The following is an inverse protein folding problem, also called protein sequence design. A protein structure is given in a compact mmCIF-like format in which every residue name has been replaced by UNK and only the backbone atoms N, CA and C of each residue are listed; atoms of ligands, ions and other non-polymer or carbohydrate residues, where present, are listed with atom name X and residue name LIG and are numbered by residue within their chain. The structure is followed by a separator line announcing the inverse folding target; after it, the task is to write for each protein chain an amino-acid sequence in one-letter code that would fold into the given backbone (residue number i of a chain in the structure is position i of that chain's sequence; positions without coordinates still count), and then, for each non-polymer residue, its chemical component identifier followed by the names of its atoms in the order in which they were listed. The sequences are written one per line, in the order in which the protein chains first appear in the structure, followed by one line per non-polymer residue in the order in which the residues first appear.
data_IF_780437846170
#
_entry.id   IF_780437846170
#
_cell.length_a   1.000
_cell.length_b   1.000
_cell.length_c   1.000
_cell.angle_alpha   90.00
_cell.angle_beta   90.00
_cell.angle_gamma   90.00
#
_symmetry.space_group_name_H-M   'P 1'
#
loop_
_entity.id
_entity.type
_entity.pdbx_description
1 polymer ?
#
# COMPACT_ATOMS: atom_id res chain seq x y z
N UNK A 1 -16.98 26.16 12.35
CA UNK A 1 -16.92 26.24 11.02
C UNK A 1 -15.88 25.04 11.08
N UNK A 2 -16.65 24.18 10.54
CA UNK A 2 -15.88 22.85 10.75
C UNK A 2 -15.53 22.54 9.39
N UNK A 3 -15.08 23.32 8.12
CA UNK A 3 -14.62 23.30 6.77
C UNK A 3 -13.10 24.13 7.00
N UNK A 4 -13.22 25.03 8.10
CA UNK A 4 -11.76 25.32 8.64
C UNK A 4 -10.87 24.89 9.44
N UNK A 5 -12.08 24.25 10.45
CA UNK A 5 -10.98 23.18 10.56
C UNK A 5 -10.48 21.85 10.26
N UNK A 6 -10.97 21.55 9.70
CA UNK A 6 -10.74 20.46 8.49
C UNK A 6 -9.41 21.04 7.89
N UNK A 7 -9.48 22.23 7.38
CA UNK A 7 -8.38 22.86 6.50
C UNK A 7 -7.38 22.94 7.33
N UNK A 8 -6.64 23.51 8.48
CA UNK A 8 -6.23 23.94 9.98
C UNK A 8 -5.42 22.25 9.99
N UNK A 9 -6.55 21.42 10.25
CA UNK A 9 -5.92 20.05 10.58
C UNK A 9 -4.81 19.24 9.43
N UNK A 10 -5.67 19.40 7.99
CA UNK A 10 -5.23 18.95 7.15
C UNK A 10 -3.53 20.05 6.55
N UNK A 11 -3.39 21.03 7.01
CA UNK A 11 -2.73 21.63 7.23
C UNK A 11 -1.63 21.13 8.18
N UNK A 12 -1.68 21.44 9.67
CA UNK A 12 -0.89 20.36 9.95
C UNK A 12 0.04 19.54 10.07
N UNK A 13 -1.21 18.62 9.22
CA UNK A 13 -0.79 16.81 8.95
C UNK A 13 0.76 16.97 8.24
N UNK A 14 0.04 17.55 6.70
CA UNK A 14 1.26 18.19 5.78
C UNK A 14 2.28 18.81 6.38
N UNK A 15 2.48 19.52 7.24
CA UNK A 15 3.89 19.95 7.99
C UNK A 15 4.54 19.06 8.83
N UNK A 16 3.46 17.93 9.70
CA UNK A 16 4.42 17.11 10.07
C UNK A 16 4.64 16.32 9.50
N UNK A 17 4.23 15.80 8.11
CA UNK A 17 4.96 14.57 7.29
C UNK A 17 6.15 15.56 6.90
N UNK A 18 5.81 16.83 6.60
CA UNK A 18 7.29 17.31 6.01
C UNK A 18 8.48 17.61 6.70
N UNK A 19 7.88 17.52 7.93
CA UNK A 19 9.15 18.00 9.17
C UNK A 19 9.72 16.19 9.48
N UNK A 20 8.73 15.31 9.41
CA UNK A 20 9.08 13.88 9.82
C UNK A 20 10.40 13.96 8.40
N UNK A 21 9.71 14.10 7.33
CA UNK A 21 10.76 13.72 5.75
C UNK A 21 12.15 14.74 6.00
N UNK A 22 12.05 15.71 6.31
CA UNK A 22 13.86 16.54 6.68
C UNK A 22 14.04 16.07 7.90
N UNK A 23 13.36 15.52 9.09
CA UNK A 23 14.18 15.01 10.08
C UNK A 23 15.07 13.40 9.80
N UNK A 24 14.29 12.63 9.02
CA UNK A 24 14.53 11.64 8.43
C UNK A 24 16.01 11.73 7.43
N UNK A 25 15.99 13.05 6.85
CA UNK A 25 16.92 13.16 5.36
C UNK A 25 18.67 13.43 6.00
N UNK A 26 17.82 14.10 7.48
CA UNK A 26 19.53 14.13 8.35
C UNK A 26 19.86 13.10 9.11
N UNK A 27 19.71 11.80 8.86
CA UNK A 27 19.44 11.02 9.75
C UNK A 27 19.71 10.81 11.29
N UNK A 28 18.23 12.03 11.75
CA UNK A 28 18.06 11.64 12.71
C UNK A 28 16.56 10.74 13.32
N UNK A 29 17.32 9.71 14.11
CA UNK A 29 16.27 8.50 14.24
C UNK A 29 14.52 9.24 14.60
N UNK A 30 13.54 8.64 14.24
CA UNK A 30 11.95 8.70 14.70
C UNK A 30 11.75 7.54 15.11
N UNK A 31 10.51 7.57 15.62
CA UNK A 31 9.59 6.81 15.94
C UNK A 31 9.04 6.00 14.43
N UNK A 32 8.63 6.74 13.45
CA UNK A 32 8.44 6.21 12.10
C UNK A 32 9.85 5.64 11.02
N UNK A 33 11.28 5.47 11.52
CA UNK A 33 12.10 5.35 11.20
C UNK A 33 12.35 3.34 10.82
N UNK A 34 11.94 2.82 11.79
CA UNK A 34 11.37 1.48 11.28
C UNK A 34 10.60 0.94 10.53
N UNK A 35 9.74 1.52 10.47
CA UNK A 35 8.64 1.21 9.58
C UNK A 35 8.82 1.68 7.68
N UNK A 36 9.52 3.22 7.87
CA UNK A 36 10.00 3.79 6.49
C UNK A 36 11.48 2.86 6.04
N UNK A 37 12.86 2.20 6.54
CA UNK A 37 13.80 1.30 6.42
C UNK A 37 12.67 0.07 5.86
N UNK A 38 11.78 -0.75 6.43
CA UNK A 38 10.97 -1.64 6.32
C UNK A 38 10.41 -1.79 5.07
N UNK A 39 10.04 -0.50 4.72
CA UNK A 39 9.46 -0.22 2.62
C UNK A 39 9.95 -0.15 1.88
N UNK A 40 10.60 0.65 2.44
CA UNK A 40 12.44 0.54 1.10
C UNK A 40 12.93 -0.52 0.89
N UNK A 41 13.51 -1.35 2.18
CA UNK A 41 13.92 -2.80 1.48
C UNK A 41 12.58 -3.54 1.06
N UNK A 42 11.67 -3.68 1.85
CA UNK A 42 10.69 -4.75 1.25
C UNK A 42 10.28 -4.01 -0.37
N UNK A 43 10.17 -2.60 -0.81
CA UNK A 43 10.35 -2.31 -1.99
C UNK A 43 11.46 -2.78 -3.10
N UNK A 44 12.58 -2.48 -2.65
CA UNK A 44 14.11 -3.22 -3.31
C UNK A 44 13.99 -4.50 -3.31
N UNK A 45 13.37 -5.43 -2.50
CA UNK A 45 13.24 -6.88 -2.82
C UNK A 45 12.04 -7.23 -3.67
N UNK A 46 11.06 -6.59 -4.11
CA UNK A 46 10.20 -7.16 -4.68
C UNK A 46 10.72 -6.50 -5.71
N UNK A 47 11.39 -5.12 -6.32
CA UNK A 47 11.89 -4.71 -7.76
C UNK A 47 13.29 -5.86 -8.12
N UNK A 48 13.90 -6.63 -7.31
CA UNK A 48 14.75 -7.45 -7.57
C UNK A 48 14.35 -8.94 -7.98
N UNK A 49 12.86 -9.32 -7.08
CA UNK A 49 12.00 -10.00 -7.49
C UNK A 49 11.35 -9.72 -9.35
N UNK A 50 10.69 -8.74 -8.91
CA UNK A 50 10.21 -8.73 -10.29
C UNK A 50 10.99 -9.08 -11.48
N UNK A 51 12.76 -8.56 -11.49
CA UNK A 51 13.20 -8.22 -12.56
C UNK A 51 13.61 -9.42 -12.91
N UNK A 52 13.87 -10.46 -11.33
CA UNK A 52 14.41 -11.53 -11.89
C UNK A 52 13.38 -12.72 -12.29
N UNK A 53 12.11 -12.69 -12.07
CA UNK A 53 11.03 -13.23 -12.75
C UNK A 53 11.01 -12.91 -14.50
N UNK A 54 11.05 -11.36 -14.47
CA UNK A 54 11.48 -11.30 -16.13
C UNK A 54 12.37 -11.91 -16.43
N UNK A 55 13.54 -11.44 -16.16
CA UNK A 55 14.77 -12.43 -16.39
C UNK A 55 14.70 -13.97 -17.06
N UNK A 56 13.88 -14.74 -16.24
CA UNK A 56 13.83 -16.04 -16.16
C UNK A 56 12.38 -16.60 -17.16
N UNK A 57 11.60 -15.53 -17.68
CA UNK A 57 10.23 -15.90 -18.64
C UNK A 57 9.07 -15.85 -17.84
N UNK A 58 9.44 -15.84 -16.43
CA UNK A 58 7.95 -16.26 -15.56
C UNK A 58 7.06 -15.44 -15.63
N UNK A 59 7.37 -14.63 -16.67
CA UNK A 59 6.54 -13.34 -16.76
C UNK A 59 6.62 -12.24 -17.63
N UNK A 60 6.41 -11.62 -18.72
CA UNK A 60 6.46 -11.01 -19.76
C UNK A 60 6.41 -9.37 -19.16
N UNK A 61 7.30 -8.19 -19.76
CA UNK A 61 7.08 -7.26 -18.97
C UNK A 61 5.95 -6.57 -19.57
N UNK A 62 5.26 -7.09 -21.02
CA UNK A 62 3.97 -6.14 -21.22
C UNK A 62 3.11 -6.47 -19.78
N UNK A 63 3.15 -8.15 -19.77
CA UNK A 63 2.23 -8.36 -18.55
C UNK A 63 2.61 -8.09 -17.01
N UNK A 64 3.55 -7.76 -16.81
CA UNK A 64 4.00 -6.94 -15.57
C UNK A 64 3.64 -5.39 -15.51
N UNK A 65 3.44 -5.14 -16.33
CA UNK A 65 2.97 -4.09 -16.76
C UNK A 65 1.85 -2.93 -17.16
N UNK A 66 0.84 -4.61 -17.11
CA UNK A 66 -0.67 -4.35 -17.47
C UNK A 66 -1.47 -3.67 -16.85
N UNK A 67 -2.50 -2.96 -17.17
CA UNK A 67 -2.75 -2.03 -16.69
C UNK A 67 -5.03 -1.69 -17.30
N UNK A 68 -4.85 -3.01 -17.67
CA UNK A 68 -6.72 -3.64 -18.36
C UNK A 68 -6.78 -4.15 -16.61
N UNK A 69 -7.90 -3.67 -16.05
CA UNK A 69 -8.59 -3.64 -15.23
C UNK A 69 -9.60 -4.71 -15.43
N UNK A 70 -9.26 -6.19 -15.92
CA UNK A 70 -10.65 -6.64 -16.13
C UNK A 70 -11.43 -6.98 -14.92
N UNK A 71 -12.85 -6.69 -14.69
CA UNK A 71 -13.55 -7.11 -13.49
C UNK A 71 -13.87 -7.94 -13.65
N UNK A 72 -14.10 -8.84 -12.08
CA UNK A 72 -14.23 -10.26 -11.46
C UNK A 72 -15.90 -10.07 -11.12
N UNK A 73 -17.02 -11.01 -12.36
CA UNK A 73 -17.70 -10.97 -11.88
C UNK A 73 -18.62 -10.77 -10.66
N UNK A 74 -19.80 -10.30 -10.00
CA UNK A 74 -20.53 -10.78 -8.35
C UNK A 74 -19.91 -10.43 -7.22
N UNK A 75 -18.77 -9.14 -7.66
CA UNK A 75 -18.07 -9.03 -6.40
C UNK A 75 -18.16 -7.78 -6.08
N UNK A 76 -18.38 -6.97 -4.69
CA UNK A 76 -18.73 -6.55 -4.21
C UNK A 76 -18.05 -5.97 -3.06
N UNK A 77 -17.12 -5.36 -2.35
CA UNK A 77 -16.86 -4.05 -3.33
C UNK A 77 -16.03 -4.61 -4.76
N UNK A 78 -16.01 -3.98 -5.62
CA UNK A 78 -16.08 -4.14 -7.02
C UNK A 78 -14.21 -5.19 -7.29
N UNK A 79 -14.06 -6.14 -7.29
CA UNK A 79 -12.62 -6.89 -7.48
C UNK A 79 -11.92 -6.84 -9.17
N UNK A 80 -10.52 -6.99 -9.52
CA UNK A 80 -10.23 -6.55 -10.95
C UNK A 80 -9.20 -7.76 -10.70
N UNK A 81 -8.92 -8.04 -11.78
CA UNK A 81 -7.52 -8.89 -12.68
C UNK A 81 -6.92 -8.34 -13.47
N UNK A 82 -5.58 -8.12 -13.58
CA UNK A 82 -4.91 -7.97 -15.12
C UNK A 82 -4.14 -9.39 -14.81
N UNK A 83 -2.68 -9.13 -15.87
CA UNK A 83 -2.24 -10.38 -16.09
C UNK A 83 -1.19 -10.59 -15.16
N UNK A 84 -0.49 -9.74 -14.52
CA UNK A 84 0.13 -9.99 -13.40
C UNK A 84 -0.12 -10.29 -12.17
N UNK A 85 -1.63 -10.32 -12.30
CA UNK A 85 -2.46 -10.94 -10.59
C UNK A 85 -2.08 -11.89 -9.75
N UNK A 86 -2.03 -13.37 -11.06
CA UNK A 86 -1.68 -14.63 -10.70
C UNK A 86 -0.39 -14.30 -10.71
N UNK A 87 0.44 -14.13 -10.90
CA UNK A 87 2.45 -14.11 -10.55
C UNK A 87 1.87 -12.85 -9.17
N UNK A 88 1.63 -12.15 -8.95
CA UNK A 88 2.14 -11.53 -7.55
C UNK A 88 1.10 -12.33 -6.49
N UNK A 89 0.37 -13.03 -6.80
CA UNK A 89 -0.25 -14.42 -5.37
C UNK A 89 0.75 -15.18 -4.93
N UNK A 90 1.27 -15.30 -6.06
CA UNK A 90 2.84 -16.14 -6.00
C UNK A 90 3.65 -16.02 -5.24
N UNK A 91 4.11 -14.46 -5.76
CA UNK A 91 5.42 -13.68 -5.13
C UNK A 91 5.33 -12.92 -3.85
N UNK A 92 4.57 -11.89 -3.96
CA UNK A 92 4.46 -11.01 -3.01
C UNK A 92 4.15 -11.36 -1.30
N UNK A 93 3.07 -12.79 -1.49
CA UNK A 93 3.18 -13.13 0.29
C UNK A 93 4.89 -13.20 1.03
N UNK A 94 5.36 -13.78 0.25
CA UNK A 94 6.98 -14.10 1.06
C UNK A 94 7.26 -13.07 1.39
N UNK A 95 7.55 -11.45 0.86
CA UNK A 95 7.81 -10.20 0.78
C UNK A 95 6.92 -9.33 2.27
N UNK A 96 5.56 -9.90 1.93
CA UNK A 96 3.97 -9.27 2.74
C UNK A 96 4.61 -9.53 4.31
N UNK A 97 4.16 -10.93 4.09
CA UNK A 97 3.15 -11.48 5.23
C UNK A 97 4.37 -11.17 6.56
N UNK A 98 5.97 -11.71 6.71
CA UNK A 98 6.42 -11.29 7.66
C UNK A 98 6.59 -9.99 8.52
N UNK A 99 6.34 -8.85 7.27
CA UNK A 99 6.10 -8.14 8.12
C UNK A 99 5.34 -7.38 8.75
N UNK A 100 4.22 -8.00 8.46
CA UNK A 100 2.97 -7.96 9.98
C UNK A 100 3.63 -8.56 11.28
N UNK A 101 4.72 -8.91 11.66
CA UNK A 101 5.36 -8.93 12.81
C UNK A 101 6.54 -7.81 13.20
N UNK A 102 6.72 -6.75 12.23
CA UNK A 102 7.90 -5.91 12.61
C UNK A 102 7.27 -5.59 13.83
N UNK A 103 6.04 -5.10 14.07
CA UNK A 103 5.65 -4.35 15.09
C UNK A 103 4.24 -4.35 15.81
N UNK A 104 3.85 -4.72 16.92
CA UNK A 104 2.12 -4.98 17.06
C UNK A 104 1.11 -3.78 16.22
N UNK A 105 1.79 -2.28 16.03
CA UNK A 105 0.86 -1.19 15.24
C UNK A 105 0.76 -1.97 13.79
N UNK A 106 1.50 -2.56 13.37
CA UNK A 106 0.99 -2.60 11.71
C UNK A 106 0.06 -3.38 11.58
N UNK A 107 -1.09 -3.13 10.79
CA UNK A 107 -1.88 -3.32 10.34
C UNK A 107 -1.91 -4.02 9.14
N UNK A 108 -1.23 -3.70 7.98
CA UNK A 108 -0.77 -4.40 6.26
C UNK A 108 0.15 -3.80 5.73
N UNK A 109 0.53 -5.09 4.77
CA UNK A 109 1.80 -4.53 4.07
C UNK A 109 1.14 -4.78 2.23
N UNK A 110 1.41 -3.93 1.71
CA UNK A 110 0.96 -4.50 0.08
C UNK A 110 0.92 -3.45 -0.85
N UNK A 111 1.59 -4.21 -1.80
CA UNK A 111 2.24 -3.59 -3.20
C UNK A 111 1.01 -2.78 -4.03
N UNK A 112 0.89 -1.88 -4.50
CA UNK A 112 -0.04 -1.37 -5.71
C UNK A 112 0.85 -0.57 -6.58
N UNK A 113 0.05 -0.97 -7.78
CA UNK A 113 0.66 -0.26 -9.32
C UNK A 113 0.20 1.49 -9.27
N UNK A 114 0.72 2.38 -9.73
CA UNK A 114 0.79 3.37 -10.16
C UNK A 114 -0.67 4.21 -10.26
N UNK A 115 -1.93 3.16 -10.64
CA UNK A 115 -2.95 3.72 -10.82
C UNK A 115 -3.93 3.17 -9.34
N UNK A 116 -3.03 2.52 -8.30
CA UNK A 116 -3.69 2.33 -6.95
C UNK A 116 -4.52 0.79 -6.74
N UNK A 117 -4.25 -0.17 -7.93
CA UNK A 117 -4.19 -1.53 -8.06
C UNK A 117 -3.89 -2.12 -7.15
N UNK A 118 -4.34 -2.59 -6.05
CA UNK A 118 -3.55 -3.76 -5.32
C UNK A 118 -3.75 -5.38 -5.43
N UNK A 119 -2.94 -5.94 -6.63
CA UNK A 119 -3.41 -7.27 -7.20
C UNK A 119 -3.35 -8.23 -5.70
N UNK A 120 -2.81 -8.44 -4.55
CA UNK A 120 -2.13 -9.02 -3.58
C UNK A 120 -2.42 -8.41 -2.15
N UNK A 121 -3.39 -8.68 -1.93
CA UNK A 121 -2.79 -8.23 -0.11
C UNK A 121 -2.34 -9.22 1.11
N UNK A 122 -2.55 -9.22 2.04
CA UNK A 122 -2.11 -9.93 3.19
C UNK A 122 -3.38 -10.69 3.61
N UNK A 123 -2.56 -12.10 3.80
CA UNK A 123 -3.73 -13.38 3.63
C UNK A 123 -5.04 -13.01 4.54
N UNK A 124 -4.59 -12.62 5.44
CA UNK A 124 -5.84 -11.98 6.59
C UNK A 124 -7.33 -10.71 5.83
N UNK A 125 -6.58 -10.08 4.36
CA UNK A 125 -7.06 -9.36 3.61
C UNK A 125 -7.45 -9.89 2.63
N UNK A 126 -7.57 -10.81 2.43
CA UNK A 126 -7.49 -11.63 0.89
C UNK A 126 -8.58 -13.07 0.92
N UNK A 127 -9.77 -12.99 2.39
CA UNK A 127 -10.40 -13.60 1.71
C UNK A 127 -11.62 -13.81 1.00
N UNK A 128 -12.26 -14.76 0.80
CA UNK A 128 -13.07 -14.93 -0.53
C UNK A 128 -13.90 -14.07 -0.20
N UNK A 129 -15.00 -13.78 -1.22
CA UNK A 129 -16.49 -12.53 -0.55
C UNK A 129 -17.17 -13.51 -0.69
N UNK A 130 -18.11 -12.33 0.31
CA UNK A 130 -19.25 -13.34 0.87
C UNK A 130 -20.72 -12.66 0.17
N UNK A 131 -21.99 -12.80 0.74
CA UNK A 131 -23.02 -12.54 0.61
C UNK A 131 -23.12 -10.81 1.17
N UNK A 132 -22.16 -10.47 1.84
CA UNK A 132 -22.07 -9.36 2.93
C UNK A 132 -21.01 -8.65 2.71
N UNK A 133 -21.42 -7.50 1.61
CA UNK A 133 -20.32 -6.15 1.33
C UNK A 133 -19.86 -5.51 2.13
N UNK A 134 -20.31 -5.10 3.65
CA UNK A 134 -19.73 -4.46 4.32
C UNK A 134 -18.28 -5.91 5.01
N UNK A 135 -18.77 -7.02 5.24
CA UNK A 135 -17.57 -7.65 5.74
C UNK A 135 -16.75 -7.85 4.51
N UNK A 136 -16.93 -8.33 3.49
CA UNK A 136 -16.32 -8.36 1.78
C UNK A 136 -15.51 -6.82 2.00
N UNK A 137 -16.16 -5.57 2.18
CA UNK A 137 -15.03 -4.15 1.95
C UNK A 137 -14.11 -4.32 3.20
N UNK A 138 -14.22 -5.08 4.66
CA UNK A 138 -13.11 -5.30 5.40
C UNK A 138 -12.46 -6.12 5.16
N UNK A 139 -12.68 -7.36 4.78
CA UNK A 139 -11.71 -9.13 4.85
C UNK A 139 -11.34 -9.34 3.10
N UNK A 140 -12.07 -8.55 2.32
CA UNK A 140 -11.68 -8.91 0.58
C UNK A 140 -11.38 -7.53 0.16
N UNK A 141 -9.73 -7.87 0.56
CA UNK A 141 -8.99 -5.91 0.10
C UNK A 141 -8.99 -6.13 -1.21
N UNK A 142 -7.93 -7.45 -1.42
CA UNK A 142 -7.08 -7.81 -2.68
C UNK A 142 -8.08 -7.47 -4.23
N UNK A 143 -6.96 -7.46 -5.46
CA UNK A 143 -7.46 -7.18 -6.56
C UNK A 143 -8.82 -5.62 -6.43
N UNK A 144 -8.37 -4.96 -5.56
CA UNK A 144 -9.20 -3.78 -5.39
C UNK A 144 -8.27 -2.36 -5.60
N UNK A 145 -9.03 -1.58 -6.52
CA UNK A 145 -8.63 -0.27 -6.69
C UNK A 145 -8.56 1.35 -5.87
N UNK A 146 -7.64 1.18 -5.02
CA UNK A 146 -7.62 2.63 -3.77
C UNK A 146 -7.00 3.67 -4.75
N UNK A 147 -8.20 4.11 -4.97
CA UNK A 147 -8.21 5.70 -5.86
C UNK A 147 -8.48 6.90 -4.79
N UNK A 148 -8.22 6.69 -3.46
CA UNK A 148 -8.27 7.68 -2.56
C UNK A 148 -6.92 8.76 -2.21
N UNK A 149 -6.93 9.83 -1.67
CA UNK A 149 -5.57 10.55 -2.11
C UNK A 149 -3.98 9.67 -1.00
N UNK A 150 -4.45 9.09 -0.18
CA UNK A 150 -3.63 7.90 0.34
C UNK A 150 -2.98 7.30 -0.15
N UNK A 151 -4.01 6.09 -0.99
CA UNK A 151 -3.86 5.16 -2.11
C UNK A 151 -3.15 5.70 -3.39
N UNK A 152 -3.74 6.62 -3.82
CA UNK A 152 -2.85 7.11 -5.66
C UNK A 152 -1.57 7.19 -4.73
N UNK A 153 -1.61 8.43 -3.60
CA UNK A 153 -0.28 8.98 -3.25
C UNK A 153 1.10 8.14 -3.08
N UNK A 154 0.90 7.05 -1.76
CA UNK A 154 1.49 5.49 -2.06
C UNK A 154 1.66 4.98 -3.42
N UNK A 155 0.81 4.98 -4.08
CA UNK A 155 0.77 4.02 -5.87
C UNK A 155 1.97 5.13 -6.68
N UNK A 156 1.54 6.46 -6.35
CA UNK A 156 2.80 7.58 -7.37
C UNK A 156 3.82 8.51 -6.90
N UNK A 157 3.91 8.22 -5.58
CA UNK A 157 5.21 7.92 -4.89
C UNK A 157 6.42 7.75 -5.76
N UNK A 158 7.32 8.85 -6.12
CA UNK A 158 8.56 8.71 -6.72
C UNK A 158 9.98 9.10 -6.01
N UNK A 159 9.37 9.50 -4.61
CA UNK A 159 10.43 9.90 -3.50
C UNK A 159 11.05 8.69 -2.92
N UNK A 160 12.17 8.69 -2.32
CA UNK A 160 12.37 7.42 -1.22
C UNK A 160 11.92 7.12 -0.89
N UNK A 161 10.95 7.82 0.32
CA UNK A 161 9.43 7.34 0.88
C UNK A 161 8.42 8.46 0.61
N UNK A 162 7.18 7.93 0.96
CA UNK A 162 6.34 8.93 1.52
C UNK A 162 5.57 8.64 2.82
N UNK A 163 5.68 9.24 3.63
CA UNK A 163 4.48 9.30 5.27
C UNK A 163 3.32 10.00 5.17
N UNK A 164 2.28 9.31 5.34
CA UNK A 164 0.91 10.03 5.47
C UNK A 164 0.08 9.72 6.51
N UNK A 165 -0.71 10.44 6.81
CA UNK A 165 -1.36 10.28 8.12
C UNK A 165 -2.55 10.70 7.78
N UNK A 166 -3.51 9.72 7.70
CA UNK A 166 -4.64 9.30 7.97
C UNK A 166 -5.72 8.76 8.51
N UNK A 167 -7.53 9.23 8.99
CA UNK A 167 -8.22 8.90 9.90
C UNK A 167 -8.59 7.49 9.12
N UNK A 168 -8.99 6.46 9.60
CA UNK A 168 -9.88 5.39 9.30
C UNK A 168 -10.64 5.30 9.73
N UNK A 169 -11.95 4.63 9.16
CA UNK A 169 -12.84 3.82 9.40
C UNK A 169 -12.97 2.48 10.18
N UNK A 170 -12.81 2.30 12.07
CA UNK A 170 -13.17 1.11 11.91
C UNK A 170 -14.47 0.39 12.08
N UNK A 171 -15.78 1.01 11.69
CA UNK A 171 -17.10 0.58 11.62
C UNK A 171 -17.38 1.47 12.85
N UNK A 172 -18.61 1.42 13.28
CA UNK A 172 -19.53 1.60 14.34
C UNK A 172 -19.22 2.83 14.85
N UNK A 173 -19.04 3.53 13.90
CA UNK A 173 -18.61 5.58 14.12
C UNK A 173 -17.27 5.35 15.02
N UNK A 174 -16.46 4.50 14.92
CA UNK A 174 -15.23 4.17 15.50
C UNK A 174 -14.27 4.69 14.58
N UNK A 175 -13.34 5.51 15.09
CA UNK A 175 -12.37 5.76 13.45
C UNK A 175 -10.92 5.70 14.59
N UNK A 176 -9.99 5.33 13.79
CA UNK A 176 -8.52 5.12 14.62
C UNK A 176 -7.63 6.26 13.60
N UNK A 177 -6.51 6.92 14.05
CA UNK A 177 -5.50 7.62 13.19
C UNK A 177 -4.38 6.43 12.87
N UNK A 178 -4.10 6.26 11.55
CA UNK A 178 -3.30 5.71 10.80
C UNK A 178 -2.19 6.53 10.38
N UNK A 179 -1.26 6.19 10.41
CA UNK A 179 0.09 6.14 9.33
C UNK A 179 0.10 5.32 8.01
N UNK A 180 0.66 6.00 7.21
CA UNK A 180 1.12 4.47 5.62
C UNK A 180 2.11 5.26 5.29
N UNK A 181 3.10 4.40 5.21
CA UNK A 181 4.42 4.85 4.18
C UNK A 181 4.45 4.43 3.67
N UNK A 182 5.30 4.77 2.31
CA UNK A 182 5.19 3.96 1.35
C UNK A 182 6.93 4.41 0.58
N UNK A 183 7.25 3.68 -0.46
CA UNK A 183 8.56 3.28 -1.11
C UNK A 183 8.22 2.88 -2.36
N UNK A 184 8.67 3.36 -3.41
CA UNK A 184 8.46 3.23 -4.51
C UNK A 184 9.44 1.71 -4.84
N UNK A 185 8.39 1.34 -6.04
CA UNK A 185 8.77 -0.06 -6.19
C UNK A 185 9.37 0.21 -8.30
N UNK A 186 10.35 -0.14 -8.58
CA UNK A 186 10.92 0.29 -10.16
C UNK A 186 11.58 -1.41 -10.13
N UNK A 187 11.40 -1.32 -11.92
CA UNK A 187 11.44 -2.49 -12.56
C UNK A 187 12.12 -1.78 -13.85
N UNK A 188 13.33 -2.18 -13.64
CA UNK A 188 14.05 -1.58 -14.92
C UNK A 188 14.49 -0.36 -15.64
N UNK A 189 14.17 0.10 -14.25
CA UNK A 189 14.32 2.28 -13.88
C UNK A 189 12.84 2.68 -14.55
N UNK A 190 11.98 1.67 -14.50
CA UNK A 190 10.71 2.11 -15.00
C UNK A 190 9.49 2.16 -13.71
N UNK A 191 8.79 3.15 -13.28
CA UNK A 191 8.17 3.46 -11.92
C UNK A 191 6.93 1.92 -11.94
N UNK A 192 6.72 1.23 -11.25
CA UNK A 192 5.61 0.08 -11.79
C UNK A 192 4.77 0.55 -10.30
N UNK A 193 5.15 0.78 -9.46
CA UNK A 193 3.95 1.47 -8.17
C UNK A 193 4.79 1.67 -6.73
N UNK A 194 4.10 1.48 -5.66
CA UNK A 194 4.52 1.34 -4.19
C UNK A 194 4.12 0.26 -3.31
N UNK A 195 5.19 -0.06 -2.35
CA UNK A 195 5.41 -1.03 -1.29
C UNK A 195 4.65 0.36 -0.28
N UNK A 196 3.61 -0.43 0.49
CA UNK A 196 3.07 0.26 1.32
C UNK A 196 2.81 -0.62 2.84
N UNK A 197 2.66 0.36 3.90
CA UNK A 197 2.54 -0.30 4.97
C UNK A 197 1.56 0.89 6.07
N UNK A 198 0.42 0.21 6.43
CA UNK A 198 -0.28 0.88 7.62
C UNK A 198 0.01 0.57 8.92
N UNK A 199 0.12 1.48 9.19
CA UNK A 199 0.29 1.29 11.25
C UNK A 199 -0.57 2.24 11.52
N UNK A 200 -0.86 1.93 13.07
CA UNK A 200 -1.73 2.59 14.03
C UNK A 200 -0.93 3.78 14.70
N UNK A 201 -1.02 4.84 14.71
CA UNK A 201 -0.43 5.68 15.63
C UNK A 201 -0.23 5.69 16.97
N UNK A 202 1.14 5.65 17.91
CA UNK A 202 1.14 5.20 18.96
C UNK A 202 0.06 6.23 20.27
N UNK A 203 -0.82 5.97 20.60
CA UNK A 203 -1.63 6.67 21.79
C UNK A 203 -0.57 7.03 22.74
#
# INVERSE_FOLDING_TARGET
NIDNAQRQLSGLLGASETLIRLTASTGVQSADTPFIEAVQTAAGKISALFESALARGDISESDLFDRTYAPVPNTDPPQHMTRFTAFTDRVLPAVQEPLLQLDPRVVFCAAVDTNGYLPTHNLKFSQPQGSDPVWNAANSRNRRLFTDRTGLGAARNTEAFLLQTYRRDMGNGTFAMMKDVSAPIYVKGRHWGGFRMGYKVAG
#
